data_IF_574566870954
#
_entry.id   IF_574566870954
#
_cell.length_a   1.000
_cell.length_b   1.000
_cell.length_c   1.000
_cell.angle_alpha   90.00
_cell.angle_beta   90.00
_cell.angle_gamma   90.00
#
_symmetry.space_group_name_H-M   'P 1'
#
loop_
_entity.id
_entity.type
_entity.pdbx_description
1 polymer ?
#
# COMPACT_ATOMS: atom_id res chain seq x y z
N UNK A 1 20.71 22.58 51.01
CA UNK A 1 21.15 22.07 49.40
C UNK A 1 21.35 21.31 49.08
N UNK A 2 21.90 20.14 50.14
CA UNK A 2 21.93 18.40 50.27
C UNK A 2 20.92 17.54 49.83
N UNK A 3 19.76 17.76 49.96
CA UNK A 3 18.17 17.02 49.44
C UNK A 3 18.43 17.19 47.83
N UNK A 4 17.78 18.49 47.29
CA UNK A 4 18.20 18.49 45.60
C UNK A 4 19.11 17.90 44.69
N UNK A 5 20.20 17.92 45.67
CA UNK A 5 21.44 17.24 44.53
C UNK A 5 21.28 15.81 44.69
N UNK A 6 20.60 15.10 45.85
CA UNK A 6 20.65 13.50 45.75
C UNK A 6 19.58 13.63 45.18
N UNK A 7 18.18 14.17 44.84
CA UNK A 7 17.27 13.96 43.88
C UNK A 7 17.47 14.38 42.34
N UNK A 8 18.85 15.23 42.03
CA UNK A 8 18.88 14.74 40.47
C UNK A 8 20.00 14.07 40.18
N UNK A 9 20.60 13.38 41.57
CA UNK A 9 21.98 12.25 40.75
C UNK A 9 20.92 11.11 41.00
N UNK A 10 19.33 10.56 41.51
CA UNK A 10 18.75 9.75 41.57
C UNK A 10 18.32 9.51 40.15
N UNK A 11 17.91 10.79 39.76
CA UNK A 11 16.46 11.11 38.63
C UNK A 11 17.83 10.53 36.95
N UNK A 12 18.82 11.08 37.38
CA UNK A 12 20.52 10.97 36.59
C UNK A 12 20.68 8.92 36.17
N UNK A 13 20.71 8.94 37.30
CA UNK A 13 21.29 7.28 37.63
C UNK A 13 19.94 6.48 36.92
N UNK A 14 18.62 6.94 36.84
CA UNK A 14 17.37 6.39 36.46
C UNK A 14 17.27 6.42 35.03
N UNK A 15 17.59 7.34 34.42
CA UNK A 15 17.75 8.01 33.05
C UNK A 15 18.93 7.19 32.33
N UNK A 16 19.97 7.14 32.75
CA UNK A 16 21.32 6.10 32.22
C UNK A 16 20.64 4.70 32.03
N UNK A 17 19.83 4.31 33.43
CA UNK A 17 20.10 2.29 33.44
C UNK A 17 18.53 2.61 32.37
N UNK A 18 17.68 3.26 32.16
CA UNK A 18 16.94 3.17 31.03
C UNK A 18 17.42 3.32 29.65
N UNK A 19 18.23 4.04 29.65
CA UNK A 19 18.70 4.62 28.48
C UNK A 19 20.27 3.03 27.93
N UNK A 20 20.89 2.47 28.79
CA UNK A 20 21.09 1.36 28.73
C UNK A 20 20.36 -0.20 28.55
N UNK A 21 19.35 0.02 29.21
CA UNK A 21 18.19 -0.97 28.87
C UNK A 21 17.95 -0.79 27.52
N UNK A 22 17.45 0.28 27.05
CA UNK A 22 16.90 0.26 25.61
C UNK A 22 18.15 -0.03 24.65
N UNK A 23 19.48 0.41 24.93
CA UNK A 23 20.53 -0.02 24.19
C UNK A 23 20.47 -1.51 24.10
N UNK A 24 20.82 -2.03 25.33
CA UNK A 24 21.05 -3.19 25.03
C UNK A 24 19.51 -4.22 24.47
N UNK A 25 18.65 -3.80 24.42
CA UNK A 25 17.10 -4.35 23.99
C UNK A 25 16.91 -4.15 22.49
N UNK A 26 17.93 -2.81 22.25
CA UNK A 26 17.61 -2.52 20.87
C UNK A 26 19.45 -3.58 20.17
N UNK A 27 20.28 -3.21 20.74
CA UNK A 27 21.35 -4.51 20.34
C UNK A 27 20.97 -6.36 20.18
N UNK A 28 20.26 -6.84 20.87
CA UNK A 28 19.85 -7.94 20.85
C UNK A 28 18.64 -8.41 19.92
N UNK A 29 17.76 -6.98 19.76
CA UNK A 29 16.82 -6.78 18.59
C UNK A 29 17.61 -7.21 17.09
N UNK A 30 18.58 -6.51 17.28
CA UNK A 30 19.34 -6.50 15.86
C UNK A 30 20.28 -7.73 15.44
N UNK A 31 20.52 -8.26 16.79
CA UNK A 31 21.69 -9.75 16.61
C UNK A 31 20.39 -10.59 16.54
N UNK A 32 19.34 -10.74 16.58
CA UNK A 32 18.22 -11.53 16.49
C UNK A 32 17.57 -11.47 15.07
N UNK A 33 17.62 -9.99 14.50
CA UNK A 33 17.28 -9.98 13.35
C UNK A 33 18.62 -10.60 11.96
N UNK A 34 19.65 -10.21 12.20
CA UNK A 34 20.81 -11.42 11.40
C UNK A 34 20.73 -12.49 11.88
N UNK A 35 19.93 -13.21 12.84
CA UNK A 35 20.02 -14.79 12.72
C UNK A 35 18.51 -15.51 12.24
N UNK A 36 17.69 -14.32 11.48
CA UNK A 36 16.13 -14.69 10.42
C UNK A 36 16.72 -15.00 9.01
N UNK A 37 16.44 -15.97 8.82
CA UNK A 37 16.32 -16.08 7.65
C UNK A 37 15.27 -16.04 6.66
N UNK A 38 15.16 -14.60 5.85
CA UNK A 38 14.49 -13.98 4.81
C UNK A 38 13.76 -15.67 4.24
N UNK A 39 12.54 -15.09 3.91
CA UNK A 39 11.52 -16.04 3.10
C UNK A 39 11.60 -16.10 1.66
N UNK A 40 12.24 -17.33 0.78
CA UNK A 40 12.13 -17.02 -0.40
C UNK A 40 11.25 -16.69 -1.33
N UNK A 41 11.00 -16.60 -2.66
CA UNK A 41 9.90 -16.96 -3.48
C UNK A 41 10.64 -17.01 -5.01
N UNK A 42 9.56 -17.72 -5.52
CA UNK A 42 9.51 -18.12 -7.17
C UNK A 42 8.66 -17.90 -7.69
N UNK A 43 9.26 -17.01 -9.13
CA UNK A 43 8.16 -16.59 -9.88
C UNK A 43 7.32 -17.60 -10.56
N UNK A 44 6.20 -17.76 -10.87
CA UNK A 44 5.15 -18.67 -11.52
C UNK A 44 5.04 -17.83 -12.68
N UNK A 45 5.75 -18.44 -13.70
CA UNK A 45 5.58 -17.55 -15.30
C UNK A 45 4.29 -17.83 -16.06
N UNK A 46 3.57 -18.88 -15.34
CA UNK A 46 2.29 -19.06 -15.98
C UNK A 46 1.21 -18.90 -15.68
N UNK A 47 1.60 -17.74 -14.31
CA UNK A 47 -0.16 -17.16 -13.90
C UNK A 47 0.33 -15.61 -14.22
N UNK A 48 -0.82 -14.87 -14.22
CA UNK A 48 -2.56 -15.23 -14.55
C UNK A 48 -2.40 -16.29 -15.70
N UNK A 49 -3.86 -16.97 -16.52
CA UNK A 49 -3.69 -17.62 -17.65
C UNK A 49 -4.38 -16.67 -18.57
N UNK A 50 -3.97 -17.08 -19.55
CA UNK A 50 -4.32 -16.01 -20.96
C UNK A 50 -6.04 -15.05 -20.51
N UNK A 51 -6.46 -13.92 -20.76
CA UNK A 51 -7.27 -13.01 -20.80
C UNK A 51 -8.32 -13.67 -22.05
N UNK A 52 -10.06 -14.10 -21.39
CA UNK A 52 -10.39 -14.45 -22.37
C UNK A 52 -10.74 -13.32 -23.31
N UNK A 53 -11.84 -13.66 -24.46
CA UNK A 53 -12.34 -12.06 -25.71
C UNK A 53 -11.28 -11.37 -25.86
N UNK A 54 -9.89 -11.63 -26.10
CA UNK A 54 -9.09 -10.89 -26.50
C UNK A 54 -8.84 -9.67 -25.92
N UNK A 55 -9.12 -9.80 -24.46
CA UNK A 55 -8.59 -8.69 -23.20
C UNK A 55 -7.07 -8.52 -23.42
N UNK A 56 -7.25 -7.32 -22.87
CA UNK A 56 -5.50 -6.67 -21.96
C UNK A 56 -6.32 -5.49 -21.03
N UNK A 57 -4.85 -5.82 -19.93
CA UNK A 57 -4.93 -4.80 -19.12
C UNK A 57 -4.00 -3.79 -19.40
N UNK A 58 -4.51 -2.65 -19.12
CA UNK A 58 -3.53 -0.99 -19.25
C UNK A 58 -2.90 -1.60 -17.62
N UNK A 59 -2.16 -0.16 -17.19
CA UNK A 59 -1.68 0.04 -16.00
C UNK A 59 -2.25 -0.76 -14.83
N UNK A 60 -1.93 -2.16 -14.32
CA UNK A 60 -2.46 -2.52 -13.23
C UNK A 60 -1.54 -1.80 -11.81
N UNK A 61 -2.66 -1.42 -11.31
CA UNK A 61 -2.27 -0.18 -10.24
C UNK A 61 -2.25 -1.03 -8.69
N UNK A 62 -3.12 -1.52 -8.88
CA UNK A 62 -4.03 -2.27 -7.42
C UNK A 62 -3.99 -3.34 -7.28
N UNK A 63 -3.59 -4.33 -6.23
CA UNK A 63 -3.83 -5.94 -5.56
C UNK A 63 -4.77 -5.92 -4.59
N UNK A 64 -5.69 -6.92 -4.28
CA UNK A 64 -6.00 -7.03 -3.33
C UNK A 64 -6.44 -8.58 -2.96
N UNK A 65 -6.62 -9.13 -2.00
CA UNK A 65 -6.69 -11.01 -1.76
C UNK A 65 -8.07 -11.08 -0.78
N UNK A 66 -8.84 -11.93 -1.37
CA UNK A 66 -10.14 -12.34 -0.59
C UNK A 66 -9.40 -13.05 0.66
N UNK A 67 -10.68 -13.53 1.25
CA UNK A 67 -10.56 -14.79 2.47
C UNK A 67 -10.34 -15.73 1.88
N UNK A 68 -10.99 -16.21 0.41
CA UNK A 68 -10.65 -17.30 0.03
C UNK A 68 -9.68 -17.65 -1.26
N UNK A 69 -8.87 -16.83 -0.77
CA UNK A 69 -7.41 -16.08 -1.35
C UNK A 69 -7.35 -15.79 -3.05
N UNK A 70 -8.80 -15.64 -3.51
CA UNK A 70 -9.22 -14.74 -4.88
C UNK A 70 -8.62 -13.46 -4.63
N UNK A 71 -7.81 -13.56 -5.75
CA UNK A 71 -6.97 -12.11 -5.96
C UNK A 71 -7.86 -11.32 -6.82
N UNK A 72 -8.06 -9.90 -6.96
CA UNK A 72 -8.87 -9.02 -7.18
C UNK A 72 -7.77 -8.05 -7.74
N UNK A 73 -7.69 -7.23 -8.48
CA UNK A 73 -7.22 -6.13 -9.19
C UNK A 73 -7.65 -5.05 -9.77
N UNK A 74 -7.44 -3.82 -9.53
CA UNK A 74 -7.60 -2.54 -10.61
C UNK A 74 -6.63 -2.00 -11.58
N UNK A 75 -6.97 -1.86 -12.86
CA UNK A 75 -6.26 -1.51 -13.58
C UNK A 75 -7.30 -0.50 -14.84
N UNK A 76 -6.14 0.33 -15.34
CA UNK A 76 -6.46 1.37 -15.62
C UNK A 76 -6.76 0.89 -17.36
N UNK A 77 -8.29 0.66 -17.63
CA UNK A 77 -8.67 0.34 -18.86
C UNK A 77 -8.44 1.12 -20.10
N UNK A 78 -7.49 2.45 -19.65
CA UNK A 78 -7.72 3.47 -21.03
C UNK A 78 -5.85 3.64 -21.52
N UNK A 79 -4.84 2.97 -20.83
CA UNK A 79 -3.37 3.33 -20.48
C UNK A 79 -2.89 2.50 -21.65
N UNK A 80 -3.16 2.00 -22.71
CA UNK A 80 -2.83 1.29 -23.62
C UNK A 80 -1.92 1.89 -24.61
N UNK A 81 -0.75 1.33 -24.90
CA UNK A 81 0.31 1.94 -26.05
C UNK A 81 -0.63 1.82 -27.62
N UNK A 82 -0.32 2.92 -28.18
CA UNK A 82 -0.71 3.05 -29.77
C UNK A 82 -0.12 1.73 -30.95
N UNK A 83 1.25 1.62 -30.06
CA UNK A 83 1.50 1.03 -31.05
C UNK A 83 1.91 -0.50 -31.23
N UNK A 84 1.45 -0.95 -29.60
CA UNK A 84 1.82 -2.57 -29.68
C UNK A 84 0.36 -2.60 -29.20
N UNK A 85 -0.87 -1.88 -28.44
CA UNK A 85 -2.34 -2.69 -28.54
C UNK A 85 -3.18 -1.52 -29.28
N UNK A 86 -2.61 -1.33 -30.80
CA UNK A 86 -3.54 -0.27 -31.44
C UNK A 86 -4.99 -1.18 -31.91
N UNK A 87 -5.28 -1.97 -31.43
CA UNK A 87 -6.69 -2.74 -31.32
C UNK A 87 -7.59 -1.99 -30.57
N UNK A 88 -7.06 -1.61 -28.96
CA UNK A 88 -7.42 -1.44 -28.05
C UNK A 88 -7.82 0.12 -28.28
N UNK A 89 -7.14 1.17 -28.34
CA UNK A 89 -6.88 2.39 -29.07
C UNK A 89 -7.53 3.15 -30.14
N UNK A 90 -7.66 2.48 -31.73
CA UNK A 90 -7.94 2.89 -32.61
C UNK A 90 -9.57 3.19 -32.47
N UNK A 91 -9.85 3.98 -33.57
CA UNK A 91 -11.41 4.74 -33.23
C UNK A 91 -11.31 4.94 -34.94
N UNK A 92 -12.01 4.42 -36.22
CA UNK A 92 -12.63 2.84 -35.98
C UNK A 92 -11.40 1.74 -35.50
N UNK A 93 -12.08 0.98 -35.34
CA UNK A 93 -11.11 -0.14 -35.07
C UNK A 93 -10.17 -0.40 -36.34
N UNK A 94 -8.65 -0.63 -35.87
CA UNK A 94 -7.64 -0.57 -36.60
C UNK A 94 -7.14 -2.04 -37.30
N UNK A 95 -7.43 -2.86 -36.11
CA UNK A 95 -6.61 -4.36 -35.98
C UNK A 95 -7.82 -5.37 -35.12
N UNK A 96 -7.65 -6.56 -35.25
CA UNK A 96 -8.50 -7.46 -35.18
C UNK A 96 -7.51 -7.61 -33.31
N UNK A 97 -6.52 -7.24 -33.11
CA UNK A 97 -6.39 -7.34 -32.15
C UNK A 97 -7.34 -6.74 -30.62
N UNK A 98 -6.80 -7.41 -29.50
CA UNK A 98 -7.25 -6.34 -28.12
C UNK A 98 -8.51 -5.72 -28.31
N UNK A 99 -9.06 -6.03 -26.93
CA UNK A 99 -10.19 -5.53 -25.95
C UNK A 99 -9.60 -5.26 -24.59
N UNK A 100 -9.96 -3.82 -24.11
CA UNK A 100 -10.26 -3.61 -22.68
C UNK A 100 -10.54 -4.14 -21.95
N UNK A 101 -9.97 -5.05 -21.47
CA UNK A 101 -10.87 -5.61 -20.00
C UNK A 101 -11.48 -4.67 -18.51
N UNK A 102 -12.32 -5.03 -17.87
CA UNK A 102 -13.06 -4.24 -16.99
C UNK A 102 -11.88 -3.89 -16.24
N UNK A 103 -12.41 -2.47 -15.46
CA UNK A 103 -11.92 -2.44 -14.64
C UNK A 103 -10.89 -3.37 -13.54
N UNK A 104 -11.88 -3.71 -12.87
CA UNK A 104 -11.65 -4.79 -11.72
C UNK A 104 -11.75 -6.09 -12.28
N UNK A 105 -10.88 -6.97 -11.94
CA UNK A 105 -10.61 -8.39 -12.29
C UNK A 105 -10.52 -9.38 -11.17
N UNK A 106 -11.63 -10.25 -11.16
CA UNK A 106 -10.90 -11.43 -9.96
C UNK A 106 -10.44 -12.48 -10.37
N UNK A 107 -9.44 -13.01 -9.85
CA UNK A 107 -8.57 -14.30 -10.54
C UNK A 107 -8.96 -15.62 -9.27
N UNK A 108 -9.19 -16.80 -9.51
CA UNK A 108 -8.28 -17.77 -8.60
C UNK A 108 -7.29 -18.14 -8.43
N UNK A 109 -7.39 -18.77 -7.56
CA UNK A 109 -5.59 -19.30 -6.96
C UNK A 109 -5.32 -19.59 -8.38
N UNK A 110 -5.37 -20.51 -9.23
CA UNK A 110 -4.97 -21.07 -10.16
C UNK A 110 -4.50 -20.03 -11.74
N UNK A 111 -5.03 -18.58 -11.85
CA UNK A 111 -5.09 -17.49 -12.35
C UNK A 111 -6.35 -17.53 -12.94
N UNK A 112 -7.87 -18.30 -13.47
CA UNK A 112 -8.37 -17.85 -14.27
C UNK A 112 -9.43 -16.88 -13.57
N UNK A 113 -9.97 -16.53 -14.70
CA UNK A 113 -10.64 -15.02 -14.48
C UNK A 113 -12.07 -15.59 -13.68
N UNK A 114 -12.61 -15.35 -12.85
CA UNK A 114 -13.44 -15.83 -11.94
C UNK A 114 -14.68 -14.59 -11.84
N UNK A 115 -14.59 -13.66 -12.27
CA UNK A 115 -15.33 -12.16 -12.92
C UNK A 115 -14.37 -10.78 -12.99
N UNK A 116 -15.46 -10.43 -13.75
CA UNK A 116 -14.64 -8.71 -13.99
C UNK A 116 -15.97 -7.73 -14.02
N UNK A 117 -16.04 -6.26 -13.86
CA UNK A 117 -16.77 -5.34 -13.55
C UNK A 117 -16.14 -4.37 -13.81
N UNK A 118 -16.70 -2.94 -13.01
CA UNK A 118 -16.66 -1.67 -12.77
C UNK A 118 -16.54 -1.02 -14.05
N UNK A 119 -16.20 0.25 -13.47
CA UNK A 119 -16.54 1.46 -14.72
C UNK A 119 -17.98 2.41 -14.46
N UNK A 120 -17.65 3.54 -15.25
CA UNK A 120 -18.82 4.79 -14.09
C UNK A 120 -20.22 4.23 -14.30
N UNK A 121 -20.86 4.24 -13.03
CA UNK A 121 -22.27 3.99 -13.35
C UNK A 121 -23.28 5.03 -12.35
N UNK A 122 -24.38 4.49 -12.40
CA UNK A 122 -25.67 5.18 -11.64
C UNK A 122 -25.38 5.37 -9.67
N UNK A 123 -25.48 6.31 -9.22
CA UNK A 123 -25.36 6.59 -7.95
C UNK A 123 -24.05 7.02 -7.25
N UNK A 124 -22.77 6.54 -8.01
CA UNK A 124 -21.60 7.04 -7.71
C UNK A 124 -20.60 7.77 -8.79
N UNK A 125 -19.67 8.00 -8.31
CA UNK A 125 -18.48 8.92 -9.11
C UNK A 125 -17.11 8.17 -8.96
N UNK A 126 -17.34 7.19 -10.31
CA UNK A 126 -16.09 6.60 -10.67
C UNK A 126 -14.98 6.83 -10.84
N UNK A 127 -14.12 6.96 -9.65
CA UNK A 127 -12.35 7.52 -10.49
C UNK A 127 -12.37 7.55 -11.53
N UNK A 128 -11.43 8.95 -11.67
CA UNK A 128 -10.89 9.26 -12.98
C UNK A 128 -9.30 8.65 -13.39
N UNK A 129 -9.54 8.16 -12.56
CA UNK A 129 -7.96 7.36 -12.76
C UNK A 129 -7.65 6.12 -11.31
N UNK A 130 -8.40 4.97 -11.81
CA UNK A 130 -8.12 4.03 -10.70
C UNK A 130 -6.76 3.90 -9.90
N UNK A 131 -6.83 3.56 -8.60
CA UNK A 131 -5.83 3.24 -7.60
C UNK A 131 -5.62 2.30 -6.87
N UNK A 132 -6.60 2.54 -6.18
CA UNK A 132 -6.23 1.15 -4.34
C UNK A 132 -7.50 0.52 -5.00
N UNK A 133 -6.89 -1.12 -4.63
CA UNK A 133 -8.16 -1.71 -4.58
C UNK A 133 -7.95 -2.99 -3.04
N UNK A 134 -9.06 -2.94 -2.44
CA UNK A 134 -8.73 -3.61 -0.94
C UNK A 134 -10.53 -4.41 -1.26
N UNK A 135 -10.03 -5.60 -0.48
CA UNK A 135 -11.22 -6.74 -0.24
C UNK A 135 -11.61 -6.75 1.44
N UNK A 136 -12.33 -6.14 2.01
CA UNK A 136 -12.54 -6.46 3.66
C UNK A 136 -13.06 -7.91 4.01
N UNK A 137 -13.29 -8.15 5.19
CA UNK A 137 -13.60 -9.42 5.53
C UNK A 137 -15.27 -9.64 5.52
N UNK A 138 -15.85 -9.09 4.63
CA UNK A 138 -17.16 -9.47 4.84
C UNK A 138 -17.33 -9.53 3.29
N UNK A 139 -16.31 -9.70 2.43
CA UNK A 139 -16.12 -9.84 1.12
C UNK A 139 -16.18 -8.37 0.42
N UNK A 140 -16.74 -7.69 0.60
CA UNK A 140 -16.64 -5.59 0.22
C UNK A 140 -15.49 -5.81 -0.49
N UNK A 141 -15.82 -4.81 -1.90
CA UNK A 141 -14.62 -4.45 -2.31
C UNK A 141 -14.92 -2.76 -2.41
N UNK A 142 -13.22 -2.37 -2.09
CA UNK A 142 -12.95 -0.86 -1.59
C UNK A 142 -11.99 -1.30 -2.80
N UNK A 143 -12.11 0.89 -3.55
CA UNK A 143 -11.65 1.02 -4.25
C UNK A 143 -11.18 3.30 -4.88
N UNK A 144 -10.11 3.12 -4.98
CA UNK A 144 -10.14 5.12 -4.89
C UNK A 144 -9.12 5.33 -6.53
N UNK A 145 -8.75 6.40 -6.30
CA UNK A 145 -8.44 7.08 -7.52
C UNK A 145 -7.00 8.02 -7.26
N UNK A 146 -6.88 8.63 -8.02
CA UNK A 146 -5.32 9.93 -7.75
C UNK A 146 -5.31 10.43 -9.07
N UNK A 147 -6.30 10.72 -9.52
CA UNK A 147 -6.46 11.73 -10.57
C UNK A 147 -6.50 13.51 -9.98
N UNK A 148 -5.53 14.24 -10.41
CA UNK A 148 -5.29 15.25 -9.14
C UNK A 148 -6.81 16.46 -9.49
N UNK A 149 -7.73 17.09 -8.80
CA UNK A 149 -8.50 17.81 -8.88
C UNK A 149 -9.60 16.95 -9.11
N UNK A 150 -9.66 15.89 -8.94
CA UNK A 150 -11.03 15.07 -9.42
C UNK A 150 -10.93 13.98 -8.46
N UNK A 151 -10.31 13.28 -7.85
CA UNK A 151 -10.65 11.59 -7.21
C UNK A 151 -10.39 12.17 -5.76
N UNK A 152 -11.36 12.69 -4.93
CA UNK A 152 -11.90 12.66 -3.30
C UNK A 152 -12.17 11.82 -3.07
N UNK A 153 -12.77 10.83 -3.15
CA UNK A 153 -13.52 9.66 -2.64
C UNK A 153 -13.06 8.03 -2.99
N UNK A 154 -13.65 7.23 -2.06
CA UNK A 154 -13.20 6.06 -2.25
C UNK A 154 -14.71 5.58 -2.11
N UNK A 155 -15.11 4.41 -3.26
CA UNK A 155 -16.18 3.28 -3.18
C UNK A 155 -16.38 2.21 -2.72
N UNK A 156 -16.97 1.85 -2.26
CA UNK A 156 -18.03 0.40 -1.76
C UNK A 156 -18.39 -0.38 -2.31
N UNK A 157 -18.39 -1.60 -3.01
CA UNK A 157 -19.23 -2.70 -3.69
C UNK A 157 -19.40 -3.67 -2.73
N UNK A 158 -20.73 -4.54 -3.38
CA UNK A 158 -20.50 -5.68 -3.12
C UNK A 158 -19.49 -6.70 -3.99
N UNK A 159 -19.47 -7.91 -3.70
CA UNK A 159 -18.29 -8.90 -3.97
C UNK A 159 -18.00 -8.70 -6.04
N UNK A 160 -19.90 -8.76 -6.08
CA UNK A 160 -19.95 -9.20 -7.65
C UNK A 160 -20.29 -7.50 -8.22
N UNK A 161 -19.50 -6.47 -7.59
CA UNK A 161 -19.19 -5.27 -8.22
C UNK A 161 -20.93 -4.46 -8.35
N UNK A 162 -22.07 -4.27 -7.11
CA UNK A 162 -23.03 -3.51 -7.16
C UNK A 162 -22.67 -2.50 -6.07
N UNK A 163 -22.93 -1.34 -6.08
CA UNK A 163 -22.47 0.18 -5.81
C UNK A 163 -23.27 -0.34 -4.25
N UNK A 164 -22.50 0.21 -3.01
CA UNK A 164 -22.98 -0.19 -1.43
C UNK A 164 -22.93 1.28 -1.23
N UNK A 165 -21.63 2.22 -1.12
CA UNK A 165 -21.35 3.24 -0.50
C UNK A 165 -20.43 3.91 -1.44
N UNK A 166 -20.82 5.26 -1.19
CA UNK A 166 -19.35 6.26 -1.65
C UNK A 166 -18.99 7.24 -0.13
N UNK A 167 -17.37 7.82 0.09
CA UNK A 167 -16.92 8.09 0.75
C UNK A 167 -16.61 9.74 0.14
N UNK A 168 -16.96 10.45 0.47
CA UNK A 168 -16.19 11.81 -0.37
C UNK A 168 -16.84 11.93 -1.59
N UNK A 169 -16.69 13.11 -2.06
CA UNK A 169 -16.77 13.23 -3.21
C UNK A 169 -16.19 14.06 -4.51
N UNK A 170 -16.09 13.66 -5.63
CA UNK A 170 -14.83 13.96 -6.90
C UNK A 170 -14.77 15.87 -6.81
N UNK A 171 -13.89 16.18 -7.06
CA UNK A 171 -13.88 17.65 -7.12
C UNK A 171 -13.71 18.59 -5.57
N UNK A 172 -13.95 17.74 -4.68
CA UNK A 172 -14.81 18.71 -2.97
C UNK A 172 -13.87 18.52 -1.71
N UNK A 173 -12.39 18.03 -2.32
CA UNK A 173 -11.59 18.02 -1.27
C UNK A 173 -11.47 20.06 -0.63
N UNK A 174 -10.72 19.51 0.33
CA UNK A 174 -10.47 21.08 1.29
C UNK A 174 -9.44 21.11 1.40
N UNK A 175 -8.49 19.88 1.28
CA UNK A 175 -6.85 19.51 1.88
C UNK A 175 -6.63 18.52 2.80
N UNK A 176 -5.64 18.13 3.72
CA UNK A 176 -5.26 17.72 4.81
C UNK A 176 -5.99 17.53 6.06
N UNK A 177 -7.11 18.39 6.14
CA UNK A 177 -7.81 18.63 7.38
C UNK A 177 -9.20 18.50 6.86
N UNK A 178 -9.51 18.12 5.47
CA UNK A 178 -11.32 17.58 5.73
C UNK A 178 -11.26 16.53 5.83
N UNK A 179 -12.54 16.39 6.72
CA UNK A 179 -13.01 15.01 6.87
C UNK A 179 -14.18 14.29 6.85
N UNK A 180 -14.69 14.98 5.38
CA UNK A 180 -15.67 14.44 4.48
C UNK A 180 -14.95 14.41 3.20
N UNK A 181 -14.01 14.65 2.66
CA UNK A 181 -13.36 14.47 1.22
C UNK A 181 -11.46 13.78 1.59
N UNK A 182 -11.48 13.02 0.81
CA UNK A 182 -10.39 12.74 0.67
C UNK A 182 -9.50 13.44 -0.63
N UNK A 183 -8.33 13.45 -0.91
CA UNK A 183 -7.31 14.11 -2.01
C UNK A 183 -6.63 13.00 -2.53
N UNK A 184 -6.71 11.97 -3.36
CA UNK A 184 -5.69 11.34 -4.48
C UNK A 184 -5.60 10.30 -3.11
N UNK A 185 -6.54 9.81 -2.94
CA UNK A 185 -6.36 8.27 -2.00
C UNK A 185 -5.42 7.26 -2.50
N UNK A 186 -4.73 6.62 -1.93
CA UNK A 186 -3.59 5.42 -2.71
C UNK A 186 -3.99 4.15 -2.25
N UNK A 187 -3.81 3.50 -1.11
CA UNK A 187 -4.29 2.92 -0.52
C UNK A 187 -5.88 2.65 0.61
N UNK A 188 -6.23 1.72 0.57
CA UNK A 188 -7.31 1.30 1.71
C UNK A 188 -7.57 -0.34 2.74
N UNK A 189 -7.51 -0.05 3.97
CA UNK A 189 -7.07 -1.25 4.59
C UNK A 189 -8.57 -1.07 5.71
N UNK A 190 -9.41 -2.41 5.67
CA UNK A 190 -10.27 -2.44 6.47
C UNK A 190 -9.97 -3.56 7.72
N UNK A 191 -9.94 -3.05 9.11
CA UNK A 191 -9.99 -3.74 9.71
C UNK A 191 -10.94 -4.69 10.68
N UNK A 192 -11.33 -5.61 10.91
CA UNK A 192 -12.04 -6.14 10.87
C UNK A 192 -12.84 -6.17 12.38
N UNK A 193 -11.34 -5.83 13.19
CA UNK A 193 -12.23 -6.10 14.80
C UNK A 193 -12.69 -4.95 15.17
N UNK A 194 -12.77 -3.50 14.42
CA UNK A 194 -13.41 -2.59 15.10
C UNK A 194 -13.95 -1.56 14.11
N UNK A 195 -14.43 -2.57 12.57
CA UNK A 195 -15.08 -2.28 11.97
C UNK A 195 -14.71 -0.52 10.95
N UNK A 196 -13.17 -0.29 11.31
CA UNK A 196 -12.86 0.55 10.49
C UNK A 196 -12.10 0.52 9.26
N UNK A 197 -12.40 1.36 8.86
CA UNK A 197 -11.77 1.77 7.11
C UNK A 197 -10.73 3.07 7.48
N UNK A 198 -9.20 2.43 7.18
CA UNK A 198 -7.92 3.40 7.01
C UNK A 198 -7.89 3.22 5.60
N UNK A 199 -7.87 5.01 5.40
CA UNK A 199 -7.03 4.97 4.05
C UNK A 199 -5.75 6.06 4.23
N UNK A 200 -4.87 5.68 3.55
CA UNK A 200 -3.54 6.45 2.63
C UNK A 200 -4.11 7.19 1.74
N UNK A 201 -4.08 8.90 2.41
CA UNK A 201 -4.60 9.42 1.59
C UNK A 201 -3.69 10.78 1.22
N UNK A 202 -2.69 9.98 0.77
CA UNK A 202 -1.31 10.49 0.36
C UNK A 202 -0.84 11.20 -0.95
N UNK A 203 -1.40 11.23 -2.40
CA UNK A 203 -1.06 11.81 -3.21
C UNK A 203 -0.64 12.94 -3.22
N UNK A 204 -2.20 13.55 -2.79
CA UNK A 204 -2.03 15.24 -2.53
C UNK A 204 -2.25 15.37 -0.96
N UNK A 205 -2.96 14.84 -0.16
CA UNK A 205 -3.14 15.02 1.73
C UNK A 205 -1.70 14.77 2.06
N UNK A 206 -1.52 14.63 3.29
CA UNK A 206 -0.57 14.11 4.35
C UNK A 206 -0.89 13.22 5.15
N UNK A 207 -1.62 12.45 5.11
CA UNK A 207 -2.82 11.51 6.27
C UNK A 207 -3.16 10.02 5.62
N UNK A 208 -3.19 9.58 7.07
CA UNK A 208 -4.05 8.21 7.05
C UNK A 208 -5.32 8.87 7.67
N UNK A 209 -6.53 8.48 6.76
CA UNK A 209 -7.90 9.15 7.73
C UNK A 209 -8.48 7.88 8.01
N UNK A 210 -9.31 7.67 8.93
CA UNK A 210 -9.99 6.62 9.42
C UNK A 210 -11.61 7.02 9.41
N UNK A 211 -12.54 6.07 8.85
CA UNK A 211 -13.86 6.19 8.71
C UNK A 211 -14.53 5.19 9.68
N UNK A 212 -15.49 4.71 9.67
CA UNK A 212 -16.40 3.87 10.23
C UNK A 212 -16.98 2.99 9.00
N UNK A 213 -16.45 1.38 8.74
CA UNK A 213 -16.69 1.05 7.30
C UNK A 213 -17.81 0.88 7.01
N UNK A 214 -19.19 0.73 7.66
CA UNK A 214 -20.81 0.86 7.19
C UNK A 214 -21.20 2.06 7.20
N UNK A 215 -21.06 3.10 8.36
CA UNK A 215 -21.88 4.49 7.72
C UNK A 215 -20.90 5.21 6.76
N UNK A 216 -19.51 5.40 6.94
CA UNK A 216 -19.03 6.05 6.05
C UNK A 216 -18.20 7.64 6.99
N UNK A 217 -18.62 7.47 8.67
CA UNK A 217 -18.90 8.84 9.14
C UNK A 217 -17.45 8.64 9.45
N UNK A 218 -16.55 9.72 9.92
CA UNK A 218 -15.35 10.27 9.74
C UNK A 218 -15.26 9.67 11.49
N UNK A 219 -14.19 8.93 11.67
CA UNK A 219 -13.38 8.90 13.50
C UNK A 219 -12.01 9.80 13.62
N UNK A 220 -10.99 9.77 13.28
CA UNK A 220 -9.76 10.38 13.53
C UNK A 220 -8.85 10.69 11.84
N UNK A 221 -8.23 11.24 12.11
CA UNK A 221 -6.72 11.42 11.01
C UNK A 221 -5.67 11.49 12.03
N UNK A 222 -4.49 11.08 11.36
CA UNK A 222 -3.29 11.91 11.42
C UNK A 222 -2.09 11.60 10.52
N UNK A 223 -0.71 12.58 10.67
CA UNK A 223 -0.12 12.79 10.24
C UNK A 223 1.17 11.74 10.20
N UNK A 224 2.39 12.08 9.42
CA UNK A 224 3.95 11.34 9.72
C UNK A 224 4.11 11.99 11.80
N UNK A 225 4.06 10.70 12.67
CA UNK A 225 4.84 10.99 14.18
C UNK A 225 3.63 11.47 14.58
N UNK A 226 2.13 10.87 14.26
CA UNK A 226 1.44 11.17 14.86
C UNK A 226 1.08 12.84 15.05
N UNK A 227 1.45 13.91 14.17
CA UNK A 227 1.15 14.98 14.12
C UNK A 227 -0.01 15.30 13.06
N UNK A 228 -0.30 16.69 13.46
CA UNK A 228 -1.49 16.86 12.94
C UNK A 228 -0.74 17.42 11.11
N UNK A 229 -1.57 17.21 10.13
CA UNK A 229 -1.11 17.70 8.98
C UNK A 229 -1.19 18.71 8.70
N UNK A 230 -0.23 19.05 8.19
CA UNK A 230 0.43 20.44 7.54
C UNK A 230 0.74 20.87 6.02
N UNK A 231 -0.09 20.89 5.23
CA UNK A 231 -0.30 21.72 3.65
C UNK A 231 0.69 22.82 3.41
N UNK A 232 1.47 23.38 4.40
CA UNK A 232 1.82 24.73 3.93
C UNK A 232 3.54 24.24 4.25
N UNK A 233 3.81 22.81 4.25
CA UNK A 233 5.12 22.26 4.83
C UNK A 233 5.72 21.98 3.30
N UNK A 234 6.85 22.18 2.42
CA UNK A 234 7.41 21.82 1.05
C UNK A 234 7.57 20.15 1.00
N UNK A 235 7.20 19.89 -0.30
CA UNK A 235 7.13 18.28 -0.07
C UNK A 235 8.42 18.02 -0.35
N UNK A 236 9.51 19.03 -0.47
CA UNK A 236 10.96 19.11 -0.99
C UNK A 236 11.36 17.14 0.35
N UNK A 237 12.08 17.11 -0.30
CA UNK A 237 12.77 15.72 0.19
C UNK A 237 13.99 15.87 1.46
N UNK A 238 13.34 15.86 2.28
CA UNK A 238 14.65 16.20 3.22
C UNK A 238 15.84 15.38 3.51
N UNK A 239 16.70 15.66 2.97
CA UNK A 239 18.34 14.77 3.50
C UNK A 239 18.06 15.02 4.82
N UNK A 240 19.06 14.05 5.33
CA UNK A 240 19.47 13.92 7.23
C UNK A 240 18.80 12.73 7.60
N UNK A 241 19.38 12.27 8.88
CA UNK A 241 19.14 11.27 10.00
C UNK A 241 18.04 11.35 10.34
N UNK A 242 17.37 12.22 10.27
CA UNK A 242 15.71 12.45 10.69
C UNK A 242 14.71 12.61 9.77
N UNK A 243 14.19 12.02 9.23
CA UNK A 243 13.11 12.04 7.84
C UNK A 243 12.08 13.21 8.54
N UNK A 244 11.29 13.98 7.51
CA UNK A 244 10.01 14.68 6.85
C UNK A 244 9.40 14.48 8.25
N UNK A 245 8.97 15.91 9.17
CA UNK A 245 7.91 15.61 9.97
C UNK A 245 6.44 15.42 8.76
N UNK A 246 5.99 15.96 7.86
CA UNK A 246 5.07 15.51 7.19
C UNK A 246 5.25 14.28 6.36
N UNK A 247 4.34 13.68 6.18
CA UNK A 247 4.11 12.98 5.11
C UNK A 247 4.55 13.00 3.81
N UNK A 248 5.40 12.56 3.03
CA UNK A 248 5.84 12.43 1.17
C UNK A 248 4.82 12.03 0.51
N UNK A 249 3.78 11.90 0.25
CA UNK A 249 2.59 10.42 -0.58
C UNK A 249 2.82 9.42 0.38
N UNK A 250 1.88 9.32 1.68
CA UNK A 250 1.24 8.21 2.09
C UNK A 250 0.33 7.35 1.12
N UNK A 251 1.27 6.52 0.88
CA UNK A 251 1.11 5.40 -0.68
C UNK A 251 0.32 4.12 0.23
N UNK A 252 1.03 3.43 1.31
CA UNK A 252 0.26 2.66 1.68
C UNK A 252 -0.28 2.36 2.92
N UNK A 253 -1.06 1.51 3.40
CA UNK A 253 -1.79 1.49 4.87
C UNK A 253 -1.96 -0.21 4.85
N UNK A 254 -1.10 -0.95 6.00
CA UNK A 254 -1.55 -2.03 6.50
C UNK A 254 -1.83 -2.03 7.83
N UNK A 255 -2.65 -3.14 8.52
CA UNK A 255 -2.71 -3.62 9.91
C UNK A 255 -1.95 -4.73 10.04
N UNK A 256 -1.47 -5.13 11.11
CA UNK A 256 -1.23 -6.37 11.49
C UNK A 256 -1.90 -6.92 12.52
N UNK A 257 -1.76 -8.55 13.19
CA UNK A 257 -2.67 -9.22 13.85
C UNK A 257 -2.50 -8.42 15.20
N UNK A 258 -1.52 -7.64 15.44
CA UNK A 258 -1.59 -7.50 16.82
C UNK A 258 -1.84 -5.78 17.09
N UNK A 259 -2.50 -5.58 15.59
CA UNK A 259 -3.37 -4.66 16.00
C UNK A 259 -2.27 -2.95 15.28
N UNK A 260 -0.70 -2.96 15.27
CA UNK A 260 -0.05 -2.00 14.85
C UNK A 260 -0.42 -1.95 13.34
N UNK A 261 -0.68 -0.19 12.85
CA UNK A 261 -0.54 -0.21 11.95
C UNK A 261 0.59 0.54 11.04
N UNK A 262 0.98 0.36 10.19
CA UNK A 262 1.94 0.32 9.19
C UNK A 262 1.30 1.18 7.86
N UNK A 263 2.39 2.54 7.63
CA UNK A 263 2.35 3.07 6.43
C UNK A 263 3.33 3.55 5.78
N UNK A 264 3.05 3.12 4.71
CA UNK A 264 4.30 3.59 3.53
C UNK A 264 4.36 4.75 3.18
N UNK A 265 5.34 5.79 3.86
CA UNK A 265 5.77 6.63 3.31
C UNK A 265 6.82 7.07 2.00
N UNK A 266 5.87 7.28 1.41
CA UNK A 266 6.75 6.40 -0.33
C UNK A 266 7.93 7.32 -0.83
N UNK A 267 7.62 8.95 -0.96
CA UNK A 267 8.95 9.78 -0.92
C UNK A 267 9.69 9.71 0.03
N UNK A 268 9.74 9.97 1.40
CA UNK A 268 10.52 9.66 2.45
C UNK A 268 11.11 8.59 2.35
N UNK A 269 11.13 7.52 1.28
CA UNK A 269 11.75 6.25 1.74
C UNK A 269 11.36 5.43 2.59
N UNK A 270 10.71 5.73 3.91
CA UNK A 270 9.99 4.75 4.98
C UNK A 270 8.66 4.32 5.19
N UNK A 271 8.77 3.14 6.17
CA UNK A 271 8.01 2.80 6.92
C UNK A 271 7.34 3.70 8.02
N UNK A 272 6.44 3.81 8.30
CA UNK A 272 6.46 4.45 9.94
C UNK A 272 5.23 3.71 10.23
N UNK A 273 5.18 3.60 11.83
CA UNK A 273 4.51 2.56 12.39
C UNK A 273 3.77 3.24 14.07
N UNK A 274 2.32 2.95 13.77
CA UNK A 274 1.32 3.45 14.88
C UNK A 274 0.85 2.57 15.18
N UNK A 275 0.05 2.69 16.56
CA UNK A 275 -1.25 2.16 17.17
C UNK A 275 -2.51 2.30 16.29
N UNK A 276 -3.58 1.68 16.48
CA UNK A 276 -4.84 2.14 15.72
C UNK A 276 -5.65 3.94 16.26
N UNK A 277 -5.28 4.36 17.30
CA UNK A 277 -5.14 5.75 17.22
C UNK A 277 -4.26 6.68 17.22
N UNK A 278 -3.29 6.31 16.11
CA UNK A 278 -2.59 7.35 15.49
C UNK A 278 -1.51 7.03 16.15
N UNK A 279 -1.09 6.68 17.55
CA UNK A 279 -0.12 7.07 18.44
C UNK A 279 1.56 6.78 17.49
N UNK A 280 2.43 7.48 17.10
CA UNK A 280 3.86 6.85 16.34
C UNK A 280 4.24 5.88 17.72
N UNK A 281 4.96 4.60 16.91
CA UNK A 281 5.65 3.72 17.57
C UNK A 281 6.84 3.60 16.74
N UNK A 282 7.45 3.68 15.86
CA UNK A 282 8.35 3.33 15.23
C UNK A 282 8.69 3.94 13.76
N UNK A 283 9.79 3.90 13.28
CA UNK A 283 9.95 4.22 12.03
C UNK A 283 11.25 3.13 11.32
N UNK A 284 11.76 2.80 10.30
CA UNK A 284 12.28 1.98 9.26
C UNK A 284 12.14 3.08 8.03
N UNK A 285 13.29 2.91 7.72
CA UNK A 285 14.11 3.13 6.06
C UNK A 285 14.20 2.10 5.15
N UNK A 286 13.68 2.07 4.17
CA UNK A 286 13.72 1.61 2.45
C UNK A 286 14.67 2.20 1.69
N UNK A 287 15.80 1.75 1.17
CA UNK A 287 16.72 1.77 0.63
C UNK A 287 17.05 3.47 0.65
N UNK A 288 17.32 4.13 1.74
CA UNK A 288 16.82 5.56 1.81
C UNK A 288 17.91 6.73 1.20
N UNK A 289 19.30 5.87 0.58
CA UNK A 289 19.94 7.04 -0.69
C UNK A 289 19.01 7.02 -1.98
N UNK A 290 17.95 6.29 -2.22
CA UNK A 290 17.37 6.36 -3.68
C UNK A 290 16.91 7.79 -3.36
N UNK A 291 17.23 8.69 -4.70
CA UNK A 291 16.64 9.70 -5.01
C UNK A 291 15.46 10.48 -6.09
N UNK A 292 15.47 8.96 -6.58
CA UNK A 292 14.50 8.98 -8.12
C UNK A 292 13.05 9.40 -6.91
N UNK A 293 12.48 10.20 -7.81
CA UNK A 293 11.08 10.82 -7.38
C UNK A 293 9.40 10.06 -6.95
N UNK A 294 9.80 8.29 -7.55
CA UNK A 294 9.55 7.51 -7.55
C UNK A 294 8.84 7.00 -6.23
N UNK A 295 9.95 7.03 -5.30
CA UNK A 295 10.60 6.75 -3.73
C UNK A 295 10.34 5.71 -3.55
N UNK A 296 10.61 4.28 -2.35
CA UNK A 296 10.90 3.38 -2.30
C UNK A 296 9.83 2.50 -1.66
N UNK A 297 8.80 2.92 -0.79
CA UNK A 297 8.11 2.47 0.00
C UNK A 297 6.81 2.57 -0.69
N UNK A 298 6.09 1.44 -1.43
CA UNK A 298 4.99 1.92 -1.90
C UNK A 298 3.42 1.19 -1.26
N UNK A 299 4.09 -0.18 -0.50
CA UNK A 299 2.78 -1.02 0.04
C UNK A 299 3.43 -1.94 1.04
N UNK A 300 2.61 -2.30 2.11
CA UNK A 300 3.11 -3.36 3.06
C UNK A 300 2.23 -4.55 2.99
N UNK A 301 2.71 -5.94 2.74
CA UNK A 301 2.22 -7.05 3.08
C UNK A 301 2.88 -7.91 4.05
N UNK A 302 2.03 -9.24 5.06
CA UNK A 302 3.45 -9.30 5.75
C UNK A 302 2.97 -10.85 5.82
N UNK A 303 3.89 -11.22 5.86
CA UNK A 303 4.43 -12.73 6.07
C UNK A 303 3.10 -13.65 6.74
N UNK A 304 2.76 -15.37 6.09
CA UNK A 304 1.71 -15.68 6.82
C UNK A 304 1.69 -16.03 8.08
N UNK A 305 2.83 -16.55 8.93
CA UNK A 305 3.12 -16.71 10.04
C UNK A 305 2.33 -15.96 11.35
N UNK A 306 1.72 -16.88 12.17
CA UNK A 306 0.94 -16.40 12.96
C UNK A 306 1.30 -15.03 13.63
N UNK A 307 3.28 -14.73 14.00
CA UNK A 307 3.31 -13.37 14.35
C UNK A 307 3.99 -12.13 13.18
N UNK A 308 3.34 -12.92 11.99
CA UNK A 308 3.77 -11.68 10.72
C UNK A 308 5.18 -11.49 11.24
N UNK A 309 6.56 -12.47 11.40
CA UNK A 309 7.74 -12.06 11.68
C UNK A 309 8.18 -11.16 10.65
N UNK A 310 7.49 -11.39 9.47
CA UNK A 310 8.37 -10.32 8.01
C UNK A 310 7.71 -9.20 7.33
N UNK A 311 8.08 -7.94 6.99
CA UNK A 311 7.03 -7.49 5.91
C UNK A 311 7.65 -7.62 4.82
N UNK A 312 6.91 -7.49 3.45
CA UNK A 312 7.30 -7.65 2.22
C UNK A 312 6.93 -6.43 1.58
N UNK A 313 8.16 -5.92 1.07
CA UNK A 313 8.20 -4.00 0.81
C UNK A 313 7.70 -3.70 -0.65
N UNK A 314 7.24 -3.30 -1.75
CA UNK A 314 7.42 -3.14 -2.88
C UNK A 314 8.35 -1.85 -2.79
N UNK A 315 9.59 -1.79 -3.35
CA UNK A 315 9.66 -0.77 -3.89
C UNK A 315 10.22 -0.45 -5.45
N UNK A 316 9.44 0.60 -5.46
CA UNK A 316 9.14 0.95 -7.56
C UNK A 316 10.00 1.71 -7.63
N UNK A 317 10.89 2.49 -7.13
CA UNK A 317 12.34 3.20 -7.70
C UNK A 317 12.91 2.05 -8.15
N UNK A 318 13.48 1.38 -7.73
CA UNK A 318 14.72 -0.06 -8.03
C UNK A 318 13.71 -0.86 -8.22
N UNK A 319 12.94 -1.02 -8.46
CA UNK A 319 11.93 -2.36 -8.91
C UNK A 319 12.37 -3.80 -8.59
N UNK A 320 12.23 -3.75 -7.09
CA UNK A 320 12.85 -4.83 -6.16
C UNK A 320 11.45 -4.98 -4.95
N UNK A 321 11.45 -6.15 -5.07
CA UNK A 321 10.94 -6.81 -3.73
C UNK A 321 11.27 -6.28 -2.10
N UNK A 322 11.31 -5.87 -1.14
CA UNK A 322 12.08 -6.03 -0.18
C UNK A 322 11.62 -6.75 0.87
N UNK A 323 12.49 -7.36 1.62
CA UNK A 323 11.94 -8.37 3.33
C UNK A 323 12.81 -7.89 4.21
N UNK A 324 11.76 -6.89 5.36
CA UNK A 324 12.31 -6.87 6.34
C UNK A 324 11.65 -7.47 7.56
N UNK A 325 12.58 -7.72 8.90
CA UNK A 325 12.29 -7.91 9.93
C UNK A 325 11.13 -7.18 10.52
N UNK A 326 9.74 -7.42 10.78
CA UNK A 326 8.72 -6.56 11.38
C UNK A 326 9.37 -5.85 13.07
N UNK A 327 9.88 -6.92 14.10
CA UNK A 327 9.70 -5.68 15.27
C UNK A 327 11.48 -4.47 14.83
N UNK A 328 12.10 -4.54 14.14
CA UNK A 328 13.19 -3.83 14.02
C UNK A 328 13.18 -2.86 12.76
N UNK A 329 12.29 -3.61 11.94
CA UNK A 329 12.11 -2.59 10.01
C UNK A 329 13.73 -2.68 9.75
N UNK A 330 14.24 -3.43 10.01
CA UNK A 330 15.50 -3.66 9.22
C UNK A 330 15.45 -4.46 8.00
N UNK A 331 16.08 -4.10 6.79
CA UNK A 331 16.15 -4.76 5.37
C UNK A 331 16.83 -6.15 5.68
N UNK A 332 16.35 -7.17 5.80
CA UNK A 332 16.96 -8.97 5.68
C UNK A 332 17.35 -9.16 4.22
N UNK A 333 16.20 -8.97 3.36
CA UNK A 333 17.05 -9.90 1.90
C UNK A 333 16.30 -8.50 0.72
N UNK A 334 16.43 -8.77 -0.51
CA UNK A 334 15.86 -8.11 -1.41
C UNK A 334 16.27 -9.08 -2.68
N UNK A 335 15.30 -8.55 -3.84
CA UNK A 335 15.37 -9.19 -5.11
C UNK A 335 14.59 -8.60 -6.02
N UNK A 336 14.79 -8.91 -7.20
CA UNK A 336 14.12 -8.31 -8.46
C UNK A 336 14.76 -7.22 -8.82
N UNK A 337 14.70 -6.85 -10.16
CA UNK A 337 14.95 -5.20 -10.90
C UNK A 337 14.25 -5.21 -12.19
N UNK A 338 14.72 -4.42 -12.88
CA UNK A 338 13.66 -3.47 -14.22
C UNK A 338 13.87 -4.64 -14.98
N UNK A 339 12.69 -4.81 -15.91
CA UNK A 339 12.86 -5.63 -17.06
C UNK A 339 11.71 -6.36 -17.41
N UNK A 340 11.44 -6.84 -18.66
CA UNK A 340 10.20 -7.59 -19.10
C UNK A 340 9.66 -9.20 -18.82
N UNK A 341 10.71 -9.97 -18.35
CA UNK A 341 10.99 -11.15 -18.23
C UNK A 341 10.24 -11.74 -17.05
N UNK A 342 9.68 -12.49 -16.62
CA UNK A 342 9.08 -13.54 -15.45
C UNK A 342 10.24 -13.00 -13.97
N UNK A 343 9.71 -12.25 -13.02
CA UNK A 343 10.20 -11.75 -11.87
C UNK A 343 11.14 -11.01 -12.08
N UNK A 344 10.89 -10.19 -13.14
CA UNK A 344 11.42 -8.19 -13.39
C UNK A 344 10.74 -7.46 -13.07
N UNK A 345 10.24 -6.27 -12.97
CA UNK A 345 9.24 -5.06 -13.25
C UNK A 345 9.56 -3.94 -13.79
N UNK A 346 8.13 -3.71 -14.41
CA UNK A 346 8.38 -2.38 -15.26
C UNK A 346 7.48 -1.38 -14.13
N UNK A 347 7.61 -0.54 -12.96
CA UNK A 347 7.39 -0.18 -12.02
C UNK A 347 6.62 -1.01 -11.39
N UNK A 348 7.23 -1.72 -10.22
CA UNK A 348 6.61 -2.38 -9.44
C UNK A 348 5.72 -1.50 -8.67
N UNK A 349 4.68 -1.53 -8.68
CA UNK A 349 3.52 -0.80 -8.20
C UNK A 349 2.79 -1.24 -6.34
N UNK A 350 2.34 -2.21 -6.54
CA UNK A 350 1.43 -2.72 -5.35
C UNK A 350 2.01 -4.44 -5.77
N UNK A 351 1.60 -4.81 -4.44
CA UNK A 351 1.38 -5.97 -3.47
C UNK A 351 0.36 -6.74 -2.76
N UNK A 352 -0.12 -8.13 -2.91
CA UNK A 352 -0.38 -8.20 -1.78
C UNK A 352 -0.06 -9.75 -1.57
N UNK A 353 -0.28 -10.94 -0.26
CA UNK A 353 -0.09 -11.87 -0.20
C UNK A 353 -1.23 -12.30 0.13
N UNK A 354 -1.14 -14.09 -0.11
CA UNK A 354 -2.70 -15.26 0.48
C UNK A 354 -2.04 -15.48 1.73
N UNK A 355 -3.27 -16.44 1.97
CA UNK A 355 -3.00 -16.99 3.24
C UNK A 355 -1.60 -18.51 3.14
N UNK A 356 -1.46 -18.39 2.49
CA UNK A 356 -0.34 -19.67 1.80
C UNK A 356 1.20 -18.57 1.89
N UNK A 357 0.84 -17.22 1.78
CA UNK A 357 1.86 -16.22 1.62
C UNK A 357 3.03 -16.05 0.48
N UNK A 358 1.93 -16.55 -0.80
CA UNK A 358 2.23 -16.35 -2.18
C UNK A 358 2.01 -14.64 -2.28
N UNK A 359 2.75 -14.40 -2.95
CA UNK A 359 2.98 -13.06 -3.41
C UNK A 359 2.39 -12.42 -4.79
N UNK A 360 1.07 -11.53 -4.68
CA UNK A 360 0.72 -11.21 -5.88
C UNK A 360 1.61 -9.56 -6.31
N UNK A 361 2.11 -9.49 -7.70
CA UNK A 361 2.80 -8.15 -7.78
C UNK A 361 2.23 -6.97 -8.75
N UNK A 362 1.94 -6.04 -8.80
CA UNK A 362 0.90 -5.04 -9.64
C UNK A 362 2.05 -3.96 -10.57
N UNK A 363 2.20 -4.24 -12.01
CA UNK A 363 3.01 -2.94 -12.21
C UNK A 363 2.45 -2.57 -13.15
N UNK A 364 2.93 -0.88 -12.90
CA UNK A 364 1.85 0.28 -13.37
C UNK A 364 2.39 0.71 -15.26
N UNK A 365 3.57 0.20 -15.34
CA UNK A 365 4.45 -0.07 -16.90
C UNK A 365 4.05 -1.14 -17.65
N UNK A 366 4.45 -2.24 -16.72
CA UNK A 366 4.47 -3.46 -17.38
C UNK A 366 3.11 -4.03 -17.57
N UNK A 367 2.20 -3.29 -17.43
CA UNK A 367 0.43 -3.81 -17.73
C UNK A 367 -0.49 -5.08 -17.20
N UNK A 368 0.74 -5.55 -16.17
CA UNK A 368 0.79 -7.22 -16.05
C UNK A 368 1.15 -7.21 -13.86
N UNK A 369 0.66 -8.26 -14.03
CA UNK A 369 0.20 -9.05 -12.71
C UNK A 369 0.85 -10.77 -12.40
N UNK A 370 1.50 -10.33 -11.27
CA UNK A 370 2.67 -11.52 -11.21
C UNK A 370 2.58 -12.63 -10.09
N UNK A 371 2.62 -13.72 -10.02
CA UNK A 371 2.53 -14.70 -8.83
C UNK A 371 4.15 -15.41 -8.46
N UNK A 372 4.15 -14.83 -7.11
CA UNK A 372 5.48 -15.16 -6.15
C UNK A 372 5.13 -16.51 -5.46
N UNK A 373 5.62 -17.59 -5.94
CA UNK A 373 5.63 -19.03 -4.84
C UNK A 373 6.23 -18.61 -3.12
N UNK A 374 5.69 -18.55 -2.33
CA UNK A 374 6.37 -18.55 -1.13
C UNK A 374 6.84 -20.02 -1.27
N UNK A 375 8.83 -19.94 -0.20
CA UNK A 375 9.59 -21.19 -0.60
C UNK A 375 9.77 -21.09 1.39
N UNK A 376 9.66 -22.12 1.69
CA UNK A 376 10.12 -22.17 3.47
C UNK A 376 11.40 -22.28 3.06
#
# INVERSE_FOLDING_TARGET
MSRRKNVMRVAALGAAIAALGIGQRTIELKARARLLTAPKFEVDPQWPKPLPNHWVMGNVIGVGVDERDHIFIVHRNDTFDSTAEIGAVATPKASECCVPAPPVIEFDQEGRIVQSWGGPGPGYEWPANEHGIFVDYKGKVWLGGNTANQDSQILKFTHDGKFLMQIGHAKASKGSLDTENLNRPAQIWVWEKTNEVFVADGYQNRRVIVFDADTGKFKRMWGAYGNKPDDSVSRDRVNGSRGSEQFNIVHGVAIANDGLVYVSDRINNRIQVFTLDGSFVKEGFIARGTLDSRGTAFAVAFSPDKEQRFLVVPDGANDKVRILDRQTLEVLDSWGRPGPYAGQWHWLHSLAADSKGNLYTAESRGNRLQKFVYKR
#
